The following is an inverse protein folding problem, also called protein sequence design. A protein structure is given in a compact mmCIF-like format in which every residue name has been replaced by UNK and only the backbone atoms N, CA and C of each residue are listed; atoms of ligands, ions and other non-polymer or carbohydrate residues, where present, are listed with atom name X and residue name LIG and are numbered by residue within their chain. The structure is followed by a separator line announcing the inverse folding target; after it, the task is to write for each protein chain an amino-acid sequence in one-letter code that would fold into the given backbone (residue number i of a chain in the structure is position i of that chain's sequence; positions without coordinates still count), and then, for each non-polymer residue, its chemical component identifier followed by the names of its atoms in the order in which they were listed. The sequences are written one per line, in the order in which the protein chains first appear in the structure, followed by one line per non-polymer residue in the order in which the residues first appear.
data_IF_116374976985
#
_entry.id   IF_116374976985
#
_cell.length_a   1.000
_cell.length_b   1.000
_cell.length_c   1.000
_cell.angle_alpha   90.00
_cell.angle_beta   90.00
_cell.angle_gamma   90.00
#
_symmetry.space_group_name_H-M   'P 1'
#
loop_
_entity.id
_entity.type
_entity.pdbx_description
1 polymer ?
#
# COMPACT_ATOMS: atom_id res chain seq x y z
N UNK A 1 14.12 7.54 25.79
CA UNK A 1 13.48 6.27 25.90
C UNK A 1 12.23 5.71 24.66
N UNK A 2 12.41 4.85 24.17
CA UNK A 2 11.94 4.09 23.09
C UNK A 2 10.64 4.07 23.97
N UNK A 3 9.28 4.45 23.31
CA UNK A 3 7.83 4.53 23.73
C UNK A 3 7.11 3.58 23.22
N UNK A 4 6.36 2.29 23.79
CA UNK A 4 6.16 1.55 23.15
C UNK A 4 4.62 1.99 23.10
N UNK A 5 3.84 1.95 22.09
CA UNK A 5 2.37 2.58 22.16
C UNK A 5 1.94 1.45 21.40
N UNK A 6 0.08 1.27 21.66
CA UNK A 6 -0.41 0.14 21.47
C UNK A 6 -1.64 0.74 20.14
N UNK A 7 -1.49 0.43 19.05
CA UNK A 7 -2.14 0.85 17.50
C UNK A 7 -3.93 -0.13 17.99
N UNK A 8 -4.54 0.05 18.54
CA UNK A 8 -5.94 -0.80 18.56
C UNK A 8 -7.17 -0.78 17.93
N UNK A 9 -6.84 0.69 17.35
CA UNK A 9 -7.57 1.05 15.27
C UNK A 9 -7.17 -0.31 14.26
N UNK A 10 -6.56 -0.50 14.16
CA UNK A 10 -5.76 -0.67 13.23
C UNK A 10 -5.49 -2.29 13.45
N UNK A 11 -5.95 -3.38 13.03
CA UNK A 11 -6.39 -4.74 12.88
C UNK A 11 -4.84 -5.34 12.09
N UNK A 12 -4.27 -6.00 12.57
CA UNK A 12 -3.24 -7.10 12.21
C UNK A 12 -3.89 -8.12 11.33
N UNK A 13 -5.16 -8.18 11.04
CA UNK A 13 -5.86 -9.19 10.64
C UNK A 13 -6.50 -8.57 9.56
N UNK A 14 -6.23 -6.98 9.24
CA UNK A 14 -7.22 -6.81 7.77
C UNK A 14 -5.86 -5.98 7.28
N UNK A 15 -5.47 -6.21 5.56
CA UNK A 15 -4.13 -5.91 5.00
C UNK A 15 -4.70 -4.38 4.81
N UNK A 16 -5.65 -3.67 5.00
CA UNK A 16 -5.13 -2.20 4.39
C UNK A 16 -4.95 -1.52 5.91
N UNK A 17 -4.85 -1.81 6.90
CA UNK A 17 -4.63 -1.39 8.44
C UNK A 17 -3.51 -2.07 8.22
N UNK A 18 -2.60 -3.07 8.21
CA UNK A 18 -1.22 -3.53 8.10
C UNK A 18 -0.55 -3.21 7.11
N UNK A 19 -1.13 -2.19 5.90
CA UNK A 19 -0.11 -1.73 4.73
C UNK A 19 -0.09 -0.24 5.31
N UNK A 20 -1.26 0.24 6.43
CA UNK A 20 -1.38 1.94 6.94
C UNK A 20 -0.29 1.53 8.22
N UNK A 21 -0.03 0.62 8.67
CA UNK A 21 1.12 0.27 9.89
C UNK A 21 2.67 0.64 9.07
N UNK A 22 3.03 -0.62 8.14
CA UNK A 22 3.98 -0.29 7.26
C UNK A 22 4.19 1.07 6.82
N UNK A 23 3.11 1.82 6.04
CA UNK A 23 3.05 3.00 6.03
C UNK A 23 3.94 4.47 7.03
N UNK A 24 2.64 4.30 8.25
CA UNK A 24 3.09 4.97 9.02
C UNK A 24 4.69 4.37 10.05
N UNK A 25 5.34 3.45 10.05
CA UNK A 25 6.70 3.05 10.33
C UNK A 25 7.64 3.44 9.62
N UNK A 26 7.35 3.81 7.96
CA UNK A 26 8.26 3.78 7.09
C UNK A 26 8.50 5.44 7.01
N UNK A 27 7.24 6.01 8.14
CA UNK A 27 7.71 7.64 8.04
C UNK A 27 8.44 7.77 9.26
N UNK A 28 8.85 6.84 10.01
CA UNK A 28 9.81 6.79 11.57
C UNK A 28 10.96 6.53 11.63
N UNK A 29 11.96 6.98 11.06
CA UNK A 29 13.45 6.34 11.23
C UNK A 29 13.44 5.94 12.10
N UNK A 30 13.81 4.77 12.37
CA UNK A 30 14.33 3.82 13.68
C UNK A 30 13.01 3.24 14.16
N UNK A 31 12.02 3.53 13.74
CA UNK A 31 10.66 2.86 14.48
C UNK A 31 10.73 1.51 14.24
N UNK A 32 9.69 0.40 15.56
CA UNK A 32 10.20 -0.94 14.88
C UNK A 32 8.56 -1.33 15.74
N UNK A 33 7.73 -2.59 14.42
CA UNK A 33 7.13 -2.66 14.70
C UNK A 33 6.59 -4.17 14.98
N UNK A 34 5.42 -4.51 16.18
CA UNK A 34 4.96 -5.71 16.53
C UNK A 34 3.61 -6.08 16.44
N UNK A 35 3.12 -7.24 16.50
CA UNK A 35 1.91 -7.80 16.03
C UNK A 35 1.95 -9.02 17.19
N UNK A 36 1.63 -8.45 18.59
CA UNK A 36 0.73 -9.67 19.34
C UNK A 36 -0.64 -10.69 18.97
N UNK A 37 -0.81 -11.58 19.83
CA UNK A 37 -1.51 -12.46 19.66
C UNK A 37 -2.89 -12.66 19.40
N UNK A 38 -3.10 -11.22 19.54
CA UNK A 38 -4.44 -10.79 19.57
C UNK A 38 -4.42 -10.02 17.84
N UNK A 39 -3.55 -9.53 17.61
CA UNK A 39 -2.94 -9.07 15.96
C UNK A 39 -2.90 -7.66 16.17
N UNK A 40 -2.86 -7.03 17.66
CA UNK A 40 -2.82 -5.56 17.75
C UNK A 40 -1.63 -5.12 17.78
N UNK A 41 -1.50 -4.44 17.13
CA UNK A 41 -0.16 -3.59 16.35
C UNK A 41 0.11 -2.92 17.95
N UNK A 42 2.12 -3.12 17.52
CA UNK A 42 2.76 -2.24 19.23
C UNK A 42 3.76 -1.52 18.08
N UNK A 43 3.72 -0.11 18.29
CA UNK A 43 4.68 0.74 17.48
C UNK A 43 5.99 1.28 18.50
N UNK A 44 7.70 0.96 18.77
CA UNK A 44 8.27 1.65 19.37
C UNK A 44 8.92 2.42 18.18
N UNK A 45 9.32 3.99 18.75
CA UNK A 45 9.61 5.29 18.46
C UNK A 45 10.52 5.32 19.13
N UNK A 46 11.56 6.29 18.86
CA UNK A 46 12.50 7.27 19.81
C UNK A 46 11.42 8.94 19.30
N UNK A 47 10.45 9.20 20.88
CA UNK A 47 10.12 10.51 20.58
C UNK A 47 8.57 10.18 21.57
N UNK A 48 8.40 11.54 21.69
CA UNK A 48 6.74 11.59 22.37
C UNK A 48 5.63 11.66 21.33
N UNK A 49 4.54 11.87 21.31
CA UNK A 49 3.32 11.42 20.44
C UNK A 49 3.08 12.66 19.73
N UNK A 50 3.53 13.83 20.25
CA UNK A 50 3.12 14.97 19.31
C UNK A 50 4.29 15.17 18.35
N UNK A 51 5.55 14.71 18.69
CA UNK A 51 6.87 14.63 17.75
C UNK A 51 6.46 13.57 17.05
N UNK A 52 6.10 12.61 17.07
CA UNK A 52 5.37 11.23 16.38
C UNK A 52 4.65 11.74 15.32
N UNK A 53 3.92 12.26 15.61
CA UNK A 53 2.32 13.07 14.95
C UNK A 53 3.08 14.27 13.90
N UNK A 54 3.97 15.46 14.33
CA UNK A 54 4.93 15.55 13.43
C UNK A 54 5.63 15.31 12.69
N UNK A 55 6.44 14.30 12.83
CA UNK A 55 7.18 13.55 12.04
C UNK A 55 6.50 12.85 10.92
N UNK A 56 6.12 12.00 11.52
CA UNK A 56 4.92 11.39 10.17
C UNK A 56 4.27 11.90 9.45
N UNK A 57 3.55 13.28 9.78
CA UNK A 57 2.57 13.83 8.82
C UNK A 57 3.55 14.81 7.88
N UNK A 58 4.72 15.31 8.20
CA UNK A 58 6.07 15.69 7.06
C UNK A 58 5.89 14.61 6.56
N UNK A 59 6.81 13.42 6.79
CA UNK A 59 6.95 12.70 5.38
C UNK A 59 5.97 12.10 4.80
N UNK A 60 4.40 11.80 5.40
CA UNK A 60 3.40 11.08 4.32
C UNK A 60 3.26 12.26 3.44
N UNK A 61 3.00 13.67 3.92
CA UNK A 61 2.97 14.92 2.66
C UNK A 61 4.08 14.74 1.83
N UNK A 62 5.37 14.70 2.26
CA UNK A 62 6.73 14.64 1.22
C UNK A 62 6.32 13.42 0.21
N UNK A 63 5.72 12.26 0.31
CA UNK A 63 5.74 10.97 -0.44
C UNK A 63 4.26 11.04 -0.94
N UNK A 64 3.05 11.89 -0.78
CA UNK A 64 1.42 12.28 -1.04
C UNK A 64 1.11 13.33 -1.86
N UNK A 65 1.50 14.34 -1.07
CA UNK A 65 1.04 15.50 -1.98
C UNK A 65 1.91 15.92 -3.12
N UNK A 66 0.65 16.51 -3.98
CA UNK A 66 1.21 16.90 -5.21
C UNK A 66 2.02 15.87 -6.40
N UNK A 67 1.56 14.60 -5.93
CA UNK A 67 2.33 13.16 -7.19
C UNK A 67 2.60 13.61 -8.45
N UNK A 68 0.94 14.09 -8.79
CA UNK A 68 0.60 14.36 -10.26
C UNK A 68 1.64 15.14 -11.16
N UNK A 69 2.08 16.31 -10.25
CA UNK A 69 3.48 17.47 -10.32
C UNK A 69 4.88 17.19 -10.26
N UNK A 70 4.64 15.61 -9.51
CA UNK A 70 6.22 15.43 -8.80
C UNK A 70 6.57 14.18 -9.27
N UNK A 71 6.64 13.27 -8.80
CA UNK A 71 6.79 11.93 -8.78
C UNK A 71 6.55 11.07 -10.22
N UNK A 72 4.81 11.64 -10.44
CA UNK A 72 3.98 10.64 -11.58
C UNK A 72 3.91 12.10 -12.95
N UNK A 73 4.89 13.34 -12.86
CA UNK A 73 4.35 14.07 -13.52
C UNK A 73 4.59 13.33 -15.02
N UNK A 74 3.30 13.50 -16.30
CA UNK A 74 3.18 13.03 -17.25
C UNK A 74 2.67 12.16 -17.23
N UNK A 75 2.31 11.25 -16.43
CA UNK A 75 1.51 10.02 -16.10
C UNK A 75 0.10 10.11 -15.42
N UNK A 76 -0.42 10.28 -16.95
CA UNK A 76 -2.53 10.50 -16.15
C UNK A 76 -2.82 9.37 -16.90
N UNK A 77 -2.41 8.00 -16.73
CA UNK A 77 -3.01 6.79 -17.00
C UNK A 77 -2.99 5.71 -16.24
N UNK A 78 -3.92 4.69 -15.90
CA UNK A 78 -3.73 3.75 -15.25
C UNK A 78 -2.46 2.15 -15.95
N UNK A 79 -2.61 2.29 -17.44
CA UNK A 79 -1.73 2.17 -18.26
C UNK A 79 -0.73 2.54 -19.01
N UNK A 80 0.53 3.33 -17.85
CA UNK A 80 1.01 4.52 -19.10
C UNK A 80 2.03 3.46 -20.14
N UNK A 81 2.54 4.15 -20.77
CA UNK A 81 3.57 3.40 -22.17
C UNK A 81 4.69 3.13 -21.19
N UNK A 82 5.74 2.65 -21.90
CA UNK A 82 7.25 2.14 -20.90
C UNK A 82 8.05 3.27 -21.28
N UNK A 83 7.95 4.05 -22.67
CA UNK A 83 8.63 5.06 -22.37
C UNK A 83 8.45 6.16 -21.55
N UNK A 84 7.36 6.41 -21.23
CA UNK A 84 7.27 7.52 -20.14
C UNK A 84 7.62 7.19 -18.69
N UNK A 85 7.82 5.89 -18.16
CA UNK A 85 8.46 5.08 -17.25
C UNK A 85 9.47 4.87 -17.04
N UNK A 86 10.15 4.32 -17.95
CA UNK A 86 11.46 4.42 -18.15
C UNK A 86 12.45 5.64 -17.66
N UNK A 87 12.61 6.58 -17.84
CA UNK A 87 13.38 7.94 -17.66
C UNK A 87 12.92 8.24 -16.06
N UNK A 88 11.60 7.93 -15.79
CA UNK A 88 11.44 8.11 -13.66
C UNK A 88 12.21 6.45 -13.64
N UNK A 89 11.91 5.45 -13.74
CA UNK A 89 13.03 4.62 -13.53
C UNK A 89 14.52 4.53 -13.80
N UNK A 90 14.96 5.58 -14.65
CA UNK A 90 16.48 5.70 -14.52
C UNK A 90 16.83 6.95 -13.98
N UNK A 91 15.83 8.26 -13.83
CA UNK A 91 16.38 9.00 -12.72
C UNK A 91 16.02 8.09 -11.35
N UNK A 92 15.51 7.19 -10.88
CA UNK A 92 15.68 6.80 -9.12
C UNK A 92 16.86 6.15 -8.99
N UNK A 93 17.37 5.26 -10.06
CA UNK A 93 18.43 4.49 -10.07
C UNK A 93 19.85 5.20 -10.24
N UNK A 94 19.78 6.51 -10.79
CA UNK A 94 20.43 7.39 -10.61
C UNK A 94 20.76 8.21 -8.96
N UNK A 95 19.61 8.26 -8.53
CA UNK A 95 19.26 8.59 -7.33
C UNK A 95 20.05 7.75 -6.47
N UNK A 96 19.67 6.24 -6.31
CA UNK A 96 20.69 5.38 -5.44
C UNK A 96 22.24 5.16 -6.09
N UNK A 97 22.63 5.04 -7.15
CA UNK A 97 23.42 5.20 -7.48
C UNK A 97 24.59 6.25 -6.43
N UNK A 98 23.75 7.53 -6.64
CA UNK A 98 24.83 8.93 -5.90
C UNK A 98 24.38 8.56 -4.88
N UNK A 99 23.54 8.27 -4.04
CA UNK A 99 23.18 8.23 -2.43
C UNK A 99 23.92 6.68 -1.88
N UNK A 100 24.11 5.57 -2.62
CA UNK A 100 24.67 4.69 -1.94
C UNK A 100 23.53 3.62 -1.70
N UNK A 101 22.51 3.74 -1.70
CA UNK A 101 20.95 3.11 -0.61
C UNK A 101 20.17 3.05 -2.10
N UNK A 102 19.77 1.78 -1.97
CA UNK A 102 18.12 1.98 -2.49
C UNK A 102 17.06 2.54 -1.69
N UNK A 103 15.94 2.81 -2.70
CA UNK A 103 15.42 3.43 -2.40
C UNK A 103 14.08 2.59 -1.00
N UNK A 104 14.32 2.59 0.02
CA UNK A 104 12.95 2.19 0.87
C UNK A 104 11.50 2.09 0.55
N UNK A 105 11.16 3.37 -0.75
CA UNK A 105 10.26 3.81 -1.23
C UNK A 105 10.21 3.99 -2.62
N UNK A 106 9.38 3.11 -3.54
CA UNK A 106 9.30 3.97 -4.82
C UNK A 106 7.77 4.01 -5.35
N UNK A 107 8.24 5.19 -5.76
CA UNK A 107 6.49 5.72 -6.54
C UNK A 107 6.33 4.58 -7.49
N UNK A 108 7.53 3.77 -8.39
CA UNK A 108 7.34 2.70 -9.78
C UNK A 108 6.81 1.51 -8.90
N UNK A 109 6.96 1.23 -7.56
CA UNK A 109 5.96 0.46 -7.17
C UNK A 109 4.36 0.17 -7.32
N UNK A 110 4.32 1.67 -7.88
CA UNK A 110 2.66 1.68 -8.28
C UNK A 110 2.92 0.82 -10.06
N UNK A 111 3.61 0.84 -10.63
CA UNK A 111 3.99 0.32 -12.01
C UNK A 111 4.77 -1.01 -12.30
N UNK A 112 4.24 -2.38 -12.47
CA UNK A 112 5.21 -3.73 -12.93
C UNK A 112 6.20 -3.42 -14.06
N UNK A 113 6.96 -2.57 -14.20
CA UNK A 113 7.99 -2.36 -15.29
C UNK A 113 8.35 -3.43 -15.77
N UNK A 114 8.64 -4.28 -15.69
CA UNK A 114 8.99 -6.18 -15.58
C UNK A 114 8.28 -6.78 -16.46
N UNK A 115 6.68 -6.35 -16.02
CA UNK A 115 5.52 -6.54 -17.16
C UNK A 115 4.63 -5.84 -17.86
N UNK A 116 4.74 -6.44 -18.97
CA UNK A 116 4.19 -5.45 -20.16
C UNK A 116 2.72 -6.14 -20.55
N UNK A 117 1.60 -4.94 -20.48
CA UNK A 117 0.22 -5.05 -20.93
C UNK A 117 0.07 -5.08 -22.34
N UNK A 118 -0.45 -6.21 -23.22
CA UNK A 118 -0.84 -5.73 -24.49
C UNK A 118 -2.33 -5.22 -24.89
N UNK A 119 -2.15 -4.13 -25.82
CA UNK A 119 -3.28 -3.43 -26.03
C UNK A 119 -4.78 -4.06 -26.12
N UNK A 120 -5.56 -3.43 -26.32
CA UNK A 120 -7.42 -4.50 -26.14
C UNK A 120 -7.41 -5.34 -27.32
N UNK A 121 -5.91 -5.20 -28.86
CA UNK A 121 -6.31 -5.81 -29.52
C UNK A 121 -5.33 -7.34 -30.05
N UNK A 122 -4.48 -6.99 -28.96
CA UNK A 122 -2.83 -7.54 -29.18
C UNK A 122 -1.91 -7.39 -29.74
N UNK A 123 -1.80 -5.94 -30.24
CA UNK A 123 -0.98 -4.93 -30.89
C UNK A 123 -0.08 -4.00 -30.45
N UNK A 124 0.89 -3.99 -30.08
CA UNK A 124 1.98 -2.84 -29.81
C UNK A 124 1.60 -2.06 -30.46
N UNK A 125 0.87 -0.86 -30.44
CA UNK A 125 0.67 0.65 -31.30
C UNK A 125 1.68 1.16 -30.97
N UNK A 126 2.33 1.85 -32.16
CA UNK A 126 3.43 2.68 -32.02
C UNK A 126 5.13 1.96 -31.27
N UNK A 127 4.44 0.64 -31.22
CA UNK A 127 6.21 0.25 -30.92
C UNK A 127 6.75 0.61 -29.69
N UNK A 128 5.83 1.02 -28.37
CA UNK A 128 5.72 1.23 -27.24
C UNK A 128 4.88 0.62 -26.61
N UNK A 129 5.75 -0.35 -25.34
CA UNK A 129 4.85 -1.35 -24.92
C UNK A 129 4.37 -0.53 -23.69
N UNK A 130 3.08 -0.95 -23.35
CA UNK A 130 2.28 -0.66 -21.93
C UNK A 130 2.93 -1.63 -20.85
N UNK A 131 3.23 -0.56 -19.78
CA UNK A 131 3.21 -1.32 -18.30
C UNK A 131 2.46 -1.75 -17.40
N UNK A 132 1.62 -2.62 -17.09
CA UNK A 132 0.89 -3.40 -16.38
C UNK A 132 1.05 -2.59 -14.97
N UNK A 133 -0.33 -2.09 -13.96
CA UNK A 133 -0.09 -1.62 -12.84
C UNK A 133 0.36 -2.82 -11.57
N UNK A 134 1.19 -2.41 -10.89
CA UNK A 134 1.64 -3.17 -9.95
C UNK A 134 0.28 -4.33 -8.99
N UNK A 135 0.64 -5.41 -8.49
CA UNK A 135 -0.20 -6.21 -8.05
C UNK A 135 -1.23 -6.01 -7.26
N UNK A 136 -0.26 -4.92 -6.01
CA UNK A 136 -0.48 -4.16 -4.97
C UNK A 136 -1.32 -2.72 -5.47
N UNK A 137 -1.10 -2.52 -6.71
CA UNK A 137 -1.95 -1.25 -6.92
C UNK A 137 -3.34 -1.97 -7.20
N UNK A 138 -4.00 -1.48 -6.60
CA UNK A 138 -5.63 -1.27 -6.98
C UNK A 138 -6.31 -0.02 -7.82
N UNK A 139 -5.88 0.10 -8.97
CA UNK A 139 -6.38 0.91 -9.81
C UNK A 139 -7.27 0.64 -10.67
N UNK A 140 -8.16 1.38 -10.86
CA UNK A 140 -9.40 0.53 -11.70
C UNK A 140 -9.68 1.99 -12.86
N UNK A 141 -10.78 1.71 -13.80
CA UNK A 141 -11.57 2.89 -14.71
C UNK A 141 -10.20 3.87 -15.66
N UNK A 142 -10.50 5.17 -15.51
CA UNK A 142 -10.18 6.34 -16.00
C UNK A 142 -9.28 6.97 -14.83
N UNK A 143 -9.50 6.43 -13.19
CA UNK A 143 -8.83 7.18 -12.05
C UNK A 143 -7.52 6.65 -12.30
N UNK A 144 -6.46 7.85 -12.35
CA UNK A 144 -5.20 7.64 -12.25
C UNK A 144 -4.17 7.86 -10.63
N UNK A 145 -3.13 7.40 -10.28
CA UNK A 145 -2.50 7.25 -8.83
C UNK A 145 -2.80 8.54 -8.04
N UNK A 146 -1.94 9.30 -8.89
CA UNK A 146 -1.94 10.66 -8.35
C UNK A 146 -3.44 11.57 -8.38
N UNK A 147 -4.22 11.35 -8.98
CA UNK A 147 -5.23 12.15 -8.93
C UNK A 147 -6.55 11.05 -7.50
N UNK A 148 -6.32 9.84 -6.98
CA UNK A 148 -6.72 9.52 -5.92
C UNK A 148 -6.24 9.97 -4.90
N UNK A 149 -4.86 10.11 -5.12
CA UNK A 149 -4.29 10.87 -4.16
C UNK A 149 -4.63 11.76 -3.41
N UNK A 150 -5.08 12.71 -4.74
CA UNK A 150 -4.95 14.18 -4.02
C UNK A 150 -6.72 14.09 -3.72
N UNK A 151 -7.38 13.32 -4.27
CA UNK A 151 -8.60 13.22 -3.88
C UNK A 151 -9.12 13.12 -2.53
N UNK A 152 -8.17 11.84 -1.84
CA UNK A 152 -7.89 11.54 -0.67
C UNK A 152 -7.45 13.02 0.23
N UNK A 153 -6.70 13.64 0.13
CA UNK A 153 -5.87 15.17 0.37
C UNK A 153 -7.71 15.63 0.61
N UNK A 154 -8.32 15.80 -0.19
CA UNK A 154 -9.37 16.67 -0.35
C UNK A 154 -10.64 16.07 0.34
N UNK A 155 -10.40 14.90 0.92
CA UNK A 155 -11.83 14.37 1.67
C UNK A 155 -11.29 14.70 2.75
N UNK A 156 -9.99 15.36 3.33
CA UNK A 156 -9.37 15.57 5.13
C UNK A 156 -9.44 17.74 4.90
N UNK A 157 -10.20 18.02 3.74
CA UNK A 157 -10.70 19.45 3.91
C UNK A 157 -9.56 20.50 3.38
N UNK A 158 -7.59 19.57 2.59
CA UNK A 158 -6.77 20.62 2.70
C UNK A 158 -6.79 20.84 0.97
N UNK A 159 -6.08 21.60 1.02
CA UNK A 159 -5.93 22.38 -0.12
C UNK A 159 -4.55 22.86 -0.91
N UNK A 160 -3.51 22.99 0.14
CA UNK A 160 -2.25 23.27 0.25
C UNK A 160 -1.53 22.34 1.21
N UNK A 161 0.22 22.53 0.89
CA UNK A 161 0.73 21.13 1.81
C UNK A 161 1.02 21.67 2.93
N UNK A 162 0.91 22.96 3.63
CA UNK A 162 1.09 23.36 4.89
C UNK A 162 -0.27 22.64 5.63
N UNK A 163 -1.26 22.93 5.57
CA UNK A 163 -2.95 22.31 5.59
C UNK A 163 -2.86 21.06 5.57
N UNK A 164 -2.07 20.23 4.56
CA UNK A 164 -1.88 18.78 4.73
C UNK A 164 -1.01 18.40 5.70
N UNK A 165 0.10 19.04 6.11
CA UNK A 165 0.79 19.04 7.35
C UNK A 165 0.06 18.89 8.83
N UNK A 166 -0.46 20.16 8.62
CA UNK A 166 -1.15 20.28 10.07
C UNK A 166 -2.52 19.35 9.88
N UNK A 167 -3.29 18.87 9.22
CA UNK A 167 -4.25 18.22 8.89
C UNK A 167 -3.73 16.98 9.45
N UNK A 168 -2.50 16.04 8.70
CA UNK A 168 -1.89 14.82 9.02
C UNK A 168 -1.76 14.60 10.01
N UNK A 169 -0.91 15.47 10.59
CA UNK A 169 -0.69 15.97 12.05
C UNK A 169 -1.83 15.44 13.64
N UNK A 170 -2.91 16.06 12.91
CA UNK A 170 -4.11 16.11 13.83
C UNK A 170 -4.78 14.44 13.36
N UNK A 171 -4.45 14.03 12.16
CA UNK A 171 -5.49 12.48 11.99
C UNK A 171 -4.81 11.90 12.90
N UNK A 172 -3.18 11.22 12.90
CA UNK A 172 -2.10 11.26 13.47
C UNK A 172 -2.06 10.64 14.75
N UNK A 173 -2.76 12.02 15.36
CA UNK A 173 -2.74 11.64 16.65
C UNK A 173 -3.77 11.35 16.97
N UNK A 174 -5.14 11.51 16.22
CA UNK A 174 -6.28 10.46 16.16
C UNK A 174 -6.04 9.42 16.31
N UNK A 175 -5.31 9.23 15.47
CA UNK A 175 -5.17 7.25 15.38
C UNK A 175 -4.64 6.94 16.66
N UNK A 176 -3.61 7.69 17.07
CA UNK A 176 -2.57 7.19 18.56
C UNK A 176 -3.85 7.15 19.88
N UNK A 177 -4.85 8.07 19.42
CA UNK A 177 -5.39 8.42 20.50
C UNK A 177 -6.88 6.90 20.44
N UNK A 178 -6.92 6.31 19.46
CA UNK A 178 -7.84 5.09 19.49
C UNK A 178 -8.92 5.43 18.36
N UNK A 179 -8.61 6.66 17.47
CA UNK A 179 -9.69 7.32 16.74
C UNK A 179 -9.63 7.24 15.25
N UNK A 180 -10.38 7.00 14.29
CA UNK A 180 -10.35 7.01 12.80
C UNK A 180 -11.45 8.25 12.08
N UNK A 181 -10.92 8.96 11.39
CA UNK A 181 -11.88 9.98 10.87
C UNK A 181 -12.58 9.42 9.90
N UNK A 182 -13.50 9.65 9.66
CA UNK A 182 -14.43 8.97 8.40
C UNK A 182 -14.71 9.97 7.23
N UNK A 183 -14.51 9.58 6.28
CA UNK A 183 -15.17 10.36 4.95
C UNK A 183 -16.24 9.40 4.06
N UNK A 184 -17.41 9.88 3.63
CA UNK A 184 -18.10 9.42 2.42
C UNK A 184 -17.67 10.12 1.12
N UNK A 185 -16.87 8.73 0.44
CA UNK A 185 -16.67 8.94 -0.88
C UNK A 185 -16.72 7.65 -2.14
N UNK A 186 -16.83 7.71 -3.17
CA UNK A 186 -16.61 6.62 -4.05
C UNK A 186 -16.20 5.20 -3.70
N UNK A 187 -16.76 4.32 -3.67
CA UNK A 187 -15.67 3.35 -3.04
C UNK A 187 -14.40 3.21 -4.20
N UNK A 188 -14.47 3.66 -5.30
CA UNK A 188 -13.08 4.47 -6.03
C UNK A 188 -11.96 3.41 -5.73
N UNK A 189 -10.65 4.13 -5.82
CA UNK A 189 -9.68 3.01 -5.44
C UNK A 189 -8.77 3.16 -4.20
N UNK A 190 -9.72 2.80 -3.49
CA UNK A 190 -9.42 3.11 -1.52
C UNK A 190 -8.93 1.66 -1.01
N UNK A 191 -8.47 1.60 0.25
CA UNK A 191 -7.87 0.60 0.90
C UNK A 191 -8.61 0.50 1.34
N UNK A 192 -9.40 1.23 2.38
CA UNK A 192 -10.09 0.74 3.57
C UNK A 192 -11.45 1.07 3.03
N UNK A 193 -12.19 1.04 1.85
CA UNK A 193 -13.64 0.78 1.23
C UNK A 193 -13.45 -0.58 1.32
N UNK A 194 -14.89 -0.99 1.97
CA UNK A 194 -15.59 -2.10 1.87
C UNK A 194 -15.55 -2.61 0.55
N UNK A 195 -15.60 -4.34 0.46
CA UNK A 195 -15.41 -4.57 -0.83
C UNK A 195 -16.74 -5.43 -1.21
N UNK A 196 -17.66 -5.56 -0.74
CA UNK A 196 -18.70 -5.53 -1.63
C UNK A 196 -20.01 -4.55 -0.93
N UNK A 197 -19.53 -2.86 -1.70
CA UNK A 197 -20.77 -2.10 -1.82
C UNK A 197 -21.85 -2.12 -2.61
N UNK A 198 -23.17 -2.20 -2.39
CA UNK A 198 -24.37 -2.51 -2.47
C UNK A 198 -25.01 -2.29 -3.84
N UNK A 199 -24.38 -3.17 -4.41
CA UNK A 199 -24.81 -3.21 -6.40
C UNK A 199 -26.05 -2.85 -6.39
N UNK A 200 -26.62 -1.79 -6.35
CA UNK A 200 -27.91 -0.84 -6.78
C UNK A 200 -27.70 0.37 -7.54
N UNK A 201 -27.21 -0.13 -8.53
CA UNK A 201 -26.66 0.77 -10.33
C UNK A 201 -25.45 1.94 -9.71
N UNK A 202 -25.28 2.00 -10.65
CA UNK A 202 -24.75 3.46 -11.34
C UNK A 202 -23.17 3.78 -11.22
N UNK A 203 -22.68 3.16 -10.34
CA UNK A 203 -21.24 3.17 -9.86
C UNK A 203 -20.38 4.79 -9.44
N UNK A 204 -22.02 5.45 -9.18
CA UNK A 204 -22.13 7.02 -8.65
C UNK A 204 -22.35 6.50 -6.99
N UNK A 205 -22.35 5.29 -6.42
CA UNK A 205 -22.58 5.11 -4.79
C UNK A 205 -21.18 5.40 -4.12
N UNK A 206 -21.44 6.27 -2.98
CA UNK A 206 -20.44 6.55 -2.11
C UNK A 206 -20.82 5.39 -1.09
N UNK A 207 -19.67 5.24 -0.26
CA UNK A 207 -18.98 4.22 0.74
C UNK A 207 -18.16 4.89 1.77
N UNK A 208 -18.54 4.41 3.42
CA UNK A 208 -17.65 5.06 4.14
C UNK A 208 -15.79 4.50 3.87
N UNK A 209 -15.27 5.26 4.56
CA UNK A 209 -13.54 5.32 3.96
C UNK A 209 -13.17 6.01 4.96
N UNK A 210 -11.92 5.68 5.52
CA UNK A 210 -10.61 6.00 6.04
C UNK A 210 -9.43 7.03 5.46
N UNK A 211 -9.77 8.70 5.19
CA UNK A 211 -8.77 8.64 4.22
C UNK A 211 -7.67 8.44 5.00
N UNK A 212 -7.31 8.77 6.25
CA UNK A 212 -6.06 8.79 6.72
C UNK A 212 -5.67 7.42 6.34
N UNK A 213 -6.24 6.06 6.53
CA UNK A 213 -5.52 4.68 6.95
C UNK A 213 -5.33 4.26 4.78
N UNK A 214 -5.98 5.04 3.68
CA UNK A 214 -6.02 5.43 2.09
C UNK A 214 -4.53 6.11 2.39
N UNK A 215 -4.29 7.13 2.79
CA UNK A 215 -2.54 7.80 2.25
C UNK A 215 -1.66 6.94 3.33
N UNK A 216 -1.76 5.99 4.35
CA UNK A 216 -0.51 5.36 4.81
C UNK A 216 -0.87 3.76 4.11
N UNK A 217 -1.88 3.19 3.53
CA UNK A 217 -2.01 2.10 2.98
C UNK A 217 -0.98 2.70 1.88
N UNK A 218 -1.38 3.05 0.76
CA UNK A 218 -0.75 3.58 -0.40
C UNK A 218 0.61 3.94 0.28
N UNK A 219 1.43 4.65 1.09
CA UNK A 219 2.56 5.00 1.51
C UNK A 219 3.54 3.48 2.22
N UNK A 220 2.34 2.53 2.68
CA UNK A 220 3.24 1.25 2.85
C UNK A 220 3.18 0.84 1.37
N UNK A 221 2.39 0.38 0.25
CA UNK A 221 2.27 -0.22 -0.98
C UNK A 221 3.63 0.40 -1.64
N UNK A 222 3.76 1.40 -1.82
CA UNK A 222 5.56 2.13 -2.13
C UNK A 222 6.65 1.02 -1.45
N UNK A 223 6.43 0.58 -0.19
CA UNK A 223 7.61 -0.28 -0.31
C UNK A 223 7.76 -1.66 -0.57
N UNK A 224 6.04 -2.16 -1.16
CA UNK A 224 6.50 -3.81 -1.39
C UNK A 224 6.90 -3.33 -3.29
N UNK A 225 7.87 -4.37 -3.42
CA UNK A 225 8.18 -4.47 -5.00
C UNK A 225 6.43 -5.10 -5.88
N UNK A 226 6.67 -4.75 -7.05
CA UNK A 226 5.46 -5.42 -7.41
C UNK A 226 5.35 -6.99 -7.67
N UNK A 227 6.29 -7.58 -8.00
CA UNK A 227 6.49 -8.74 -7.85
C UNK A 227 7.00 -9.84 -6.37
N UNK A 228 6.35 -9.02 -4.85
CA UNK A 228 6.52 -9.75 -4.09
C UNK A 228 5.96 -11.20 -4.34
N UNK A 229 6.43 -12.00 -4.73
CA UNK A 229 5.74 -13.61 -4.98
C UNK A 229 6.62 -14.58 -4.24
N UNK A 230 6.02 -15.57 -4.00
CA UNK A 230 4.68 -16.53 -4.89
C UNK A 230 3.81 -16.51 -3.45
N UNK A 231 2.50 -16.53 -4.73
CA UNK A 231 1.02 -17.45 -4.69
C UNK A 231 1.16 -18.10 -6.18
N UNK A 232 1.03 -19.31 -5.92
CA UNK A 232 1.45 -20.28 -7.14
C UNK A 232 0.11 -21.64 -7.24
N UNK A 233 0.07 -21.91 -8.41
CA UNK A 233 0.17 -22.10 -9.87
C UNK A 233 -0.55 -22.10 -10.84
N UNK A 234 -1.88 -22.59 -10.21
CA UNK A 234 -2.82 -22.77 -11.41
C UNK A 234 -3.83 -21.52 -11.79
N UNK A 235 -4.04 -20.75 -11.02
CA UNK A 235 -5.18 -19.32 -11.03
C UNK A 235 -5.29 -18.38 -11.22
N UNK A 236 -3.79 -17.08 -11.07
CA UNK A 236 -3.74 -15.99 -11.18
C UNK A 236 -3.84 -15.05 -10.25
N UNK A 237 -4.25 -15.45 -8.76
CA UNK A 237 -4.60 -14.96 -8.29
C UNK A 237 -3.47 -13.56 -7.66
N UNK A 238 -3.70 -12.27 -7.37
CA UNK A 238 -2.59 -11.50 -6.89
C UNK A 238 -2.92 -11.17 -5.18
N UNK A 239 -2.30 -11.20 -4.18
CA UNK A 239 -2.31 -11.10 -2.71
C UNK A 239 -1.64 -10.40 -1.77
N UNK A 240 -1.62 -9.29 -0.88
CA UNK A 240 -1.03 -9.17 0.21
C UNK A 240 -0.79 -10.13 1.12
N UNK A 241 0.46 -10.54 1.76
CA UNK A 241 0.94 -11.69 2.82
C UNK A 241 1.86 -11.04 3.49
N UNK A 242 1.68 -11.58 4.71
CA UNK A 242 2.47 -10.80 6.08
C UNK A 242 2.35 -11.53 7.08
N UNK A 243 3.06 -11.58 7.92
CA UNK A 243 3.11 -12.36 9.64
C UNK A 243 2.82 -11.21 10.47
N UNK A 244 2.23 -12.13 11.55
CA UNK A 244 1.76 -11.65 13.24
C UNK A 244 3.19 -12.14 13.88
N UNK A 245 3.80 -10.79 14.00
CA UNK A 245 5.24 -11.20 14.86
C UNK A 245 5.07 -10.65 16.27
N UNK A 246 5.96 -11.68 17.30
CA UNK A 246 5.67 -11.12 18.66
C UNK A 246 6.50 -9.99 19.21
N UNK A 247 7.84 -10.08 18.24
CA UNK A 247 9.21 -9.33 18.75
C UNK A 247 9.55 -8.46 17.85
N UNK A 248 9.75 -7.06 18.28
CA UNK A 248 9.44 -5.94 17.31
C UNK A 248 10.49 -5.61 16.22
N UNK A 249 10.42 -5.41 14.79
CA UNK A 249 11.70 -5.44 13.87
C UNK A 249 11.00 -4.43 13.25
N UNK A 250 12.10 -3.87 12.75
CA UNK A 250 12.12 -2.46 12.04
C UNK A 250 11.47 -2.82 10.47
N UNK A 251 11.76 -1.88 9.69
CA UNK A 251 10.90 -1.81 8.32
C UNK A 251 11.49 -3.05 7.31
N UNK A 252 12.61 -3.37 7.40
CA UNK A 252 13.89 -3.84 6.22
C UNK A 252 13.44 -5.65 6.54
N UNK A 253 13.29 -5.73 8.23
CA UNK A 253 12.69 -6.89 8.72
C UNK A 253 11.00 -7.56 8.48
N UNK A 254 10.43 -6.70 8.51
CA UNK A 254 8.87 -6.49 8.03
C UNK A 254 8.80 -7.33 6.83
N UNK A 255 9.53 -6.19 5.96
CA UNK A 255 9.47 -6.42 4.32
C UNK A 255 9.80 -8.23 3.61
N UNK A 256 11.12 -8.27 4.30
CA UNK A 256 11.74 -9.21 4.17
C UNK A 256 10.78 -10.56 4.44
N UNK A 257 10.20 -10.95 5.84
CA UNK A 257 9.57 -11.68 5.92
C UNK A 257 7.67 -11.82 5.07
N UNK A 258 7.02 -10.71 4.81
CA UNK A 258 6.39 -10.55 4.04
C UNK A 258 6.79 -11.02 2.48
N UNK A 259 7.78 -10.65 1.91
CA UNK A 259 8.70 -11.29 0.36
C UNK A 259 8.59 -12.47 0.35
N UNK A 260 9.72 -13.48 1.34
CA UNK A 260 9.88 -13.94 1.92
C UNK A 260 10.46 -15.24 3.08
N UNK A 261 8.88 -15.24 3.72
CA UNK A 261 9.13 -16.17 5.31
C UNK A 261 9.49 -17.43 5.40
N UNK A 262 10.45 -17.33 6.42
CA UNK A 262 11.55 -18.44 6.39
C UNK A 262 10.14 -19.95 6.55
N UNK A 263 10.42 -20.80 5.89
CA UNK A 263 9.67 -22.13 5.71
C UNK A 263 8.94 -22.66 7.04
N UNK A 264 9.90 -22.55 8.01
CA UNK A 264 9.47 -23.13 9.94
C UNK A 264 9.08 -21.53 10.24
N UNK A 265 8.59 -20.66 10.01
CA UNK A 265 8.57 -19.71 10.83
C UNK A 265 7.43 -19.68 11.88
N UNK A 266 7.06 -20.18 12.82
CA UNK A 266 6.58 -20.09 13.61
C UNK A 266 5.28 -19.25 13.85
N UNK A 267 4.88 -18.09 13.51
CA UNK A 267 4.62 -16.79 13.59
C UNK A 267 3.19 -16.56 12.61
N UNK A 268 1.87 -16.97 13.14
CA UNK A 268 1.03 -17.34 12.02
C UNK A 268 1.52 -15.51 11.00
N UNK A 269 0.94 -16.21 9.69
CA UNK A 269 1.03 -15.71 8.24
C UNK A 269 -0.67 -15.20 8.05
N UNK A 270 -0.85 -14.42 7.71
CA UNK A 270 -1.82 -14.19 6.67
C UNK A 270 -1.85 -13.56 5.24
N UNK A 271 -3.13 -13.78 4.97
CA UNK A 271 -2.78 -13.40 3.30
C UNK A 271 -4.73 -12.62 3.41
N UNK A 272 -4.51 -11.46 2.00
CA UNK A 272 -5.69 -10.88 1.87
C UNK A 272 -5.46 -11.00 0.21
N UNK A 273 -6.50 -11.44 -0.32
CA UNK A 273 -6.48 -11.81 -1.92
C UNK A 273 -7.03 -10.46 -1.91
N UNK A 274 -6.35 -9.72 -3.77
CA UNK A 274 -6.61 -8.51 -4.31
C UNK A 274 -7.53 -8.87 -5.36
N UNK A 275 -9.09 -9.15 -5.69
CA UNK A 275 -9.76 -9.32 -6.45
C UNK A 275 -10.00 -8.11 -7.46
N UNK A 276 -10.29 -8.03 -8.51
CA UNK A 276 -10.62 -6.98 -9.69
C UNK A 276 -12.13 -7.47 -10.25
N UNK A 277 -13.60 -7.02 -9.49
CA UNK A 277 -14.57 -7.03 -9.73
C UNK A 277 -14.81 -6.40 -11.18
N UNK A 278 -15.28 -7.10 -11.73
CA UNK A 278 -16.47 -6.33 -13.00
C UNK A 278 -16.38 -5.97 -14.43
N UNK A 279 -17.03 -5.65 -15.13
CA UNK A 279 -17.08 -5.68 -16.86
C UNK A 279 -16.78 -3.83 -17.26
N UNK A 280 -17.36 -2.85 -17.43
CA UNK A 280 -16.91 -1.94 -17.85
C UNK A 280 -16.38 -0.87 -16.70
N UNK A 281 -16.47 -1.21 -15.92
CA UNK A 281 -15.86 -0.22 -14.29
C UNK A 281 -15.36 -1.79 -13.77
N UNK A 282 -14.18 -2.27 -13.53
CA UNK A 282 -13.26 -2.83 -12.74
C UNK A 282 -13.77 -1.95 -11.57
N UNK A 283 -13.83 -2.88 -10.60
CA UNK A 283 -12.87 -2.28 -8.60
C UNK A 283 -11.95 -2.83 -8.80
N UNK A 284 -11.24 -2.92 -8.03
CA UNK A 284 -10.09 -3.83 -7.25
C UNK A 284 -10.03 -3.42 -5.57
N UNK A 285 -9.93 -4.36 -4.38
CA UNK A 285 -10.56 -5.03 -3.72
C UNK A 285 -9.00 -5.67 -2.80
N UNK A 286 -8.77 -5.37 -1.43
CA UNK A 286 -8.39 -6.43 -0.95
C UNK A 286 -9.87 -7.41 -0.03
N UNK A 287 -9.66 -8.04 -0.25
CA UNK A 287 -10.74 -9.59 0.48
C UNK A 287 -10.27 -9.50 1.98
N UNK A 288 -11.30 -9.98 2.36
CA UNK A 288 -11.06 -10.33 3.86
C UNK A 288 -9.92 -10.74 3.97
N UNK A 289 -9.12 -10.84 5.20
CA UNK A 289 -7.59 -11.88 5.60
C UNK A 289 -7.87 -13.02 5.68
N UNK A 290 -7.24 -14.16 5.73
CA UNK A 290 -7.21 -15.27 6.17
C UNK A 290 -5.97 -15.99 6.63
N UNK A 291 -5.58 -16.72 7.50
CA UNK A 291 -4.23 -17.19 7.94
C UNK A 291 -3.98 -18.30 6.45
N UNK A 292 -2.62 -18.39 6.27
CA UNK A 292 -1.99 -19.22 5.58
C UNK A 292 -1.89 -20.61 6.55
N UNK A 293 -2.19 -21.75 6.37
CA UNK A 293 -2.06 -22.77 7.11
C UNK A 293 -0.52 -23.20 6.05
N UNK A 294 0.86 -23.47 6.53
CA UNK A 294 1.67 -24.21 6.12
C UNK A 294 1.46 -25.51 5.08
N UNK A 295 1.72 -25.54 3.85
CA UNK A 295 1.26 -26.37 3.43
C UNK A 295 2.00 -27.95 3.51
N UNK A 296 1.49 -29.05 4.34
CA UNK A 296 2.25 -29.72 4.61
C UNK A 296 2.53 -30.41 3.26
N UNK A 297 3.66 -30.23 2.98
CA UNK A 297 4.49 -30.88 2.03
C UNK A 297 4.54 -32.43 2.49
N UNK A 298 3.84 -33.29 1.92
CA UNK A 298 3.98 -34.22 1.46
C UNK A 298 4.84 -34.52 0.64
N UNK A 299 6.15 -34.63 1.26
CA UNK A 299 7.14 -34.89 0.03
C UNK A 299 7.00 -36.10 -0.92
N UNK A 300 6.68 -36.20 -2.30
CA UNK A 300 6.47 -36.72 -3.22
C UNK A 300 7.77 -37.81 -2.93
N UNK A 301 8.37 -39.40 -2.15
CA UNK A 301 9.59 -39.66 -2.62
C UNK A 301 9.93 -40.14 -4.35
N UNK A 302 10.44 -39.84 -5.07
CA UNK A 302 10.97 -40.76 -6.29
C UNK A 302 9.54 -40.82 -7.42
N UNK A 303 9.46 -40.63 -8.09
CA UNK A 303 9.64 -41.54 -9.33
C UNK A 303 9.95 -40.94 -10.41
#
# INVERSE_FOLDING_TARGET
MSTDRVIRVLSGRDGAHVLALWGLVSLLPGARLRFDADAIAHLTWDGDDDALGVTAARGLVERTWGLGDGLLAGIKTTVPKRSAVNPKTEAEWRAVEQAGRLPTTSILAVFNAAATGEDKKGKIQDGDLKVVSSALTMLSGRSYTANIVQETWRLLEVEDADGARARAAVEIGRLLDGGLSIASSKPGLRFSAPVTPPRVASGSERVDIQPLVDLLAFTGQLLLSPAQRPFDPAAGDKALAWVLNPVPLDLAGLLDLSAAPPRSLAWPRYEAPIVSEGGRASISALKPAHPVTPASHRGSPNA
#
